data_IF_072649004415
#
_entry.id   IF_072649004415
#
_cell.length_a   1.000
_cell.length_b   1.000
_cell.length_c   1.000
_cell.angle_alpha   90.00
_cell.angle_beta   90.00
_cell.angle_gamma   90.00
#
_symmetry.space_group_name_H-M   'P 1'
#
loop_
_entity.id
_entity.type
_entity.pdbx_description
1 polymer ?
#
# COMPACT_ATOMS: atom_id res chain seq x y z
N UNK A 1 -5.49 15.45 20.86
CA UNK A 1 -5.49 14.18 20.22
C UNK A 1 -4.14 13.68 19.96
N UNK A 2 -3.94 12.36 20.44
CA UNK A 2 -2.40 12.02 20.56
C UNK A 2 -2.34 11.16 18.96
N UNK A 3 -0.73 11.05 18.90
CA UNK A 3 -0.38 10.59 17.86
C UNK A 3 -0.13 8.83 17.65
N UNK A 4 -1.29 8.07 16.41
CA UNK A 4 -1.63 6.79 16.60
C UNK A 4 -0.19 6.04 16.40
N UNK A 5 0.84 6.23 16.26
CA UNK A 5 2.17 5.34 16.43
C UNK A 5 2.91 6.17 17.02
N UNK A 6 3.08 6.45 17.91
CA UNK A 6 4.22 7.00 19.07
C UNK A 6 3.14 7.89 20.19
N UNK A 7 2.33 7.79 20.55
CA UNK A 7 1.14 8.72 21.87
C UNK A 7 1.77 10.15 21.98
N UNK A 8 2.61 10.97 21.43
CA UNK A 8 3.00 12.27 21.14
C UNK A 8 1.99 13.13 20.83
N UNK A 9 1.57 14.37 21.50
CA UNK A 9 0.72 15.41 20.42
C UNK A 9 0.73 15.45 19.06
N UNK A 10 -0.73 15.07 18.29
CA UNK A 10 -0.48 15.01 17.12
C UNK A 10 -0.87 16.61 16.73
N UNK A 11 -0.99 16.68 14.61
CA UNK A 11 -0.52 17.90 14.61
C UNK A 11 -1.59 18.05 13.72
N UNK A 12 -1.82 16.61 12.49
CA UNK A 12 -2.30 15.95 11.40
C UNK A 12 -3.22 15.14 12.05
N UNK A 13 -4.77 15.61 11.80
CA UNK A 13 -6.04 14.85 12.17
C UNK A 13 -6.72 14.23 10.91
N UNK A 14 -6.84 13.27 10.93
CA UNK A 14 -7.24 12.42 9.54
C UNK A 14 -9.20 12.12 10.28
N UNK A 15 -10.11 12.74 9.73
CA UNK A 15 -11.39 12.14 9.85
C UNK A 15 -11.51 10.82 8.85
N UNK A 16 -11.95 9.97 8.74
CA UNK A 16 -12.00 8.74 8.36
C UNK A 16 -13.69 7.97 8.25
N UNK A 17 -13.47 7.58 7.13
CA UNK A 17 -14.89 6.55 7.27
C UNK A 17 -14.36 5.15 6.74
N UNK A 18 -14.57 3.98 8.21
CA UNK A 18 -13.79 3.02 7.79
C UNK A 18 -14.97 2.85 6.65
N UNK A 19 -14.55 1.52 5.99
CA UNK A 19 -14.84 0.20 5.22
C UNK A 19 -14.60 -1.30 5.41
N UNK A 20 -15.25 -2.35 5.84
CA UNK A 20 -15.55 -3.86 6.06
C UNK A 20 -15.46 -4.18 4.72
N UNK A 21 -14.37 -5.31 4.64
CA UNK A 21 -14.35 -5.89 3.34
C UNK A 21 -14.03 -7.48 3.69
N UNK A 22 -15.20 -7.90 3.84
CA UNK A 22 -14.92 -9.81 3.89
C UNK A 22 -15.28 -10.14 2.86
N UNK A 23 -13.89 -11.17 2.20
CA UNK A 23 -13.87 -11.81 1.39
C UNK A 23 -14.04 -13.20 1.33
N UNK A 24 -15.06 -14.04 1.02
CA UNK A 24 -16.00 -15.41 1.26
C UNK A 24 -15.32 -16.08 -0.30
N UNK A 25 -14.51 -16.88 -0.19
CA UNK A 25 -14.03 -18.10 -1.01
C UNK A 25 -15.04 -19.17 -1.39
N UNK A 26 -16.05 -19.30 -2.27
CA UNK A 26 -16.78 -20.41 -2.41
C UNK A 26 -16.35 -21.34 -3.75
N UNK A 27 -16.70 -22.23 -4.38
CA UNK A 27 -16.22 -23.24 -5.37
C UNK A 27 -16.35 -22.67 -6.69
N UNK A 28 -17.38 -21.55 -6.46
CA UNK A 28 -17.61 -20.42 -7.94
C UNK A 28 -16.38 -19.72 -7.72
N UNK A 29 -15.46 -19.36 -6.83
CA UNK A 29 -14.77 -18.13 -7.18
C UNK A 29 -14.56 -17.29 -5.85
N UNK A 30 -13.92 -16.33 -5.67
CA UNK A 30 -14.03 -15.32 -4.68
C UNK A 30 -15.12 -14.47 -4.84
N UNK A 31 -16.23 -14.21 -3.66
CA UNK A 31 -17.03 -12.97 -3.55
C UNK A 31 -16.39 -12.04 -2.17
N UNK A 32 -17.20 -11.00 -2.65
CA UNK A 32 -16.59 -9.87 -1.31
C UNK A 32 -17.96 -9.26 -0.93
N UNK A 33 -18.13 -9.24 0.83
CA UNK A 33 -19.36 -8.50 0.80
C UNK A 33 -18.74 -7.36 1.60
N UNK A 34 -19.25 -6.11 1.44
CA UNK A 34 -19.16 -4.69 1.82
C UNK A 34 -19.81 -4.48 3.04
N UNK A 35 -19.42 -3.61 3.89
CA UNK A 35 -20.25 -2.68 4.97
C UNK A 35 -19.34 -1.73 5.31
N UNK A 36 -20.15 -0.65 5.95
CA UNK A 36 -19.54 0.71 6.10
C UNK A 36 -19.33 0.03 7.56
N UNK A 37 -17.79 1.06 8.23
CA UNK A 37 -18.28 0.64 9.99
C UNK A 37 -17.79 1.95 10.31
N UNK A 38 -17.28 2.34 11.44
CA UNK A 38 -17.27 3.89 12.20
C UNK A 38 -16.94 5.05 11.24
N UNK A 39 -17.46 6.42 11.43
CA UNK A 39 -16.37 7.52 11.19
C UNK A 39 -15.60 7.65 12.45
N UNK A 40 -14.32 7.32 12.09
CA UNK A 40 -12.80 7.69 13.32
C UNK A 40 -12.41 8.56 12.86
N UNK A 41 -11.96 9.66 13.67
CA UNK A 41 -10.53 10.70 13.94
C UNK A 41 -9.43 9.77 14.90
N UNK A 42 -8.56 9.64 13.18
CA UNK A 42 -6.77 9.16 14.12
C UNK A 42 -6.02 10.43 13.72
N UNK A 43 -4.94 10.80 14.26
CA UNK A 43 -3.99 11.76 14.33
C UNK A 43 -2.30 11.56 14.42
N UNK A 44 -1.76 12.17 13.57
CA UNK A 44 -0.36 11.87 13.49
C UNK A 44 0.59 12.96 14.05
N UNK A 45 1.21 12.65 14.47
CA UNK A 45 2.44 13.94 14.79
C UNK A 45 3.52 14.29 13.70
N UNK A 46 4.16 15.52 13.10
CA UNK A 46 4.83 15.96 12.57
C UNK A 46 6.13 15.44 12.39
N UNK A 47 6.74 14.86 14.06
CA UNK A 47 8.16 14.05 13.47
C UNK A 47 7.68 12.47 12.74
N UNK A 48 6.71 11.67 13.06
CA UNK A 48 6.25 10.57 12.71
C UNK A 48 5.63 10.91 11.08
N UNK A 49 5.62 11.94 11.08
CA UNK A 49 5.50 12.36 9.38
C UNK A 49 6.98 12.71 8.38
N UNK A 50 7.39 13.53 9.37
CA UNK A 50 8.78 14.07 8.62
C UNK A 50 9.54 12.46 8.65
N UNK A 51 9.95 11.80 9.67
CA UNK A 51 10.42 10.17 9.41
C UNK A 51 9.90 9.57 8.28
N UNK A 52 8.63 9.55 8.21
CA UNK A 52 8.00 9.07 6.79
C UNK A 52 8.29 9.28 5.70
N UNK A 53 8.33 10.78 5.50
CA UNK A 53 9.04 11.58 4.07
C UNK A 53 10.42 11.42 4.15
N UNK A 54 11.12 11.31 5.00
CA UNK A 54 12.28 11.28 4.80
C UNK A 54 12.76 9.60 4.23
N UNK A 55 11.85 8.56 4.66
CA UNK A 55 12.23 7.56 4.36
C UNK A 55 11.94 7.50 3.27
N UNK A 56 10.13 7.68 2.48
CA UNK A 56 10.38 7.62 1.01
C UNK A 56 11.45 8.66 -0.08
N UNK A 57 11.65 10.02 0.49
CA UNK A 57 12.92 10.32 -0.21
C UNK A 57 14.35 9.58 -0.16
N UNK A 58 14.46 8.99 0.70
CA UNK A 58 16.12 8.40 0.99
C UNK A 58 15.65 6.75 1.35
N UNK A 59 14.96 6.01 1.01
CA UNK A 59 14.51 4.81 0.77
C UNK A 59 15.54 3.49 0.90
N UNK A 60 16.96 3.80 1.20
CA UNK A 60 18.20 2.74 1.39
C UNK A 60 17.70 1.78 1.36
N UNK A 61 17.49 1.41 2.98
CA UNK A 61 17.14 0.41 3.60
C UNK A 61 15.91 -0.03 3.14
N UNK A 62 15.01 0.54 3.08
CA UNK A 62 13.95 -0.04 2.71
C UNK A 62 13.84 -1.11 1.04
N UNK A 63 14.10 -0.06 0.43
CA UNK A 63 15.09 -0.45 -0.87
C UNK A 63 16.20 -1.97 -1.15
N UNK A 64 16.57 -1.76 -0.55
CA UNK A 64 17.69 -3.22 0.04
C UNK A 64 17.22 -4.24 0.72
N UNK A 65 15.92 -4.16 1.48
CA UNK A 65 15.21 -4.76 2.06
C UNK A 65 14.24 -5.58 1.02
N UNK A 66 13.56 -5.04 0.42
CA UNK A 66 12.48 -5.23 -0.54
C UNK A 66 13.22 -6.04 -1.43
N UNK A 67 14.25 -5.64 -2.39
CA UNK A 67 15.40 -5.90 -3.08
C UNK A 67 16.13 -7.35 -3.42
N UNK A 68 16.66 -7.53 -1.98
CA UNK A 68 16.93 -8.53 -1.26
C UNK A 68 16.60 -9.98 -1.60
N UNK A 69 15.29 -10.55 -2.15
CA UNK A 69 15.27 -11.75 -2.53
C UNK A 69 15.14 -11.51 -4.08
N UNK A 70 14.93 -10.85 -4.39
CA UNK A 70 14.90 -10.54 -6.31
C UNK A 70 16.85 -10.49 -6.57
N UNK A 71 17.66 -9.61 -5.46
CA UNK A 71 18.93 -10.43 -5.69
C UNK A 71 19.11 -11.92 -5.35
N UNK A 72 18.95 -12.71 -4.61
CA UNK A 72 19.29 -13.51 -3.98
C UNK A 72 18.68 -14.78 -5.43
N UNK A 73 17.55 -14.21 -5.76
CA UNK A 73 17.15 -15.33 -7.12
C UNK A 73 17.62 -14.97 -8.09
N UNK A 74 18.24 -13.85 -8.28
CA UNK A 74 19.35 -13.65 -9.63
C UNK A 74 20.51 -14.30 -9.33
N UNK A 75 21.14 -14.37 -8.01
CA UNK A 75 22.45 -15.09 -7.51
C UNK A 75 22.14 -16.58 -8.22
N UNK A 76 21.09 -16.91 -7.40
CA UNK A 76 20.85 -18.36 -7.46
C UNK A 76 20.68 -18.78 -9.37
N UNK A 77 19.81 -18.16 -9.81
CA UNK A 77 19.79 -18.07 -10.98
C UNK A 77 21.23 -18.32 -12.36
N UNK A 78 21.93 -17.43 -12.01
CA UNK A 78 23.34 -17.22 -12.42
C UNK A 78 23.83 -18.50 -12.01
N UNK A 79 24.38 -19.08 -10.74
CA UNK A 79 25.13 -19.75 -10.44
C UNK A 79 24.29 -21.28 -10.89
N UNK A 80 23.13 -21.48 -11.33
CA UNK A 80 22.21 -22.93 -11.94
C UNK A 80 22.72 -22.61 -13.48
N UNK A 81 22.75 -21.61 -14.01
CA UNK A 81 23.29 -21.40 -15.08
C UNK A 81 24.88 -21.91 -15.53
N UNK A 82 25.34 -21.28 -14.38
CA UNK A 82 27.05 -21.73 -14.57
C UNK A 82 27.64 -22.82 -14.23
N UNK A 83 26.71 -23.69 -13.49
CA UNK A 83 27.28 -24.83 -12.82
C UNK A 83 26.80 -26.30 -13.94
N UNK A 84 25.55 -26.07 -14.18
CA UNK A 84 24.60 -27.52 -14.55
C UNK A 84 25.33 -27.15 -16.08
N UNK A 85 26.09 -28.18 -16.84
CA UNK A 85 26.66 -28.26 -17.91
C UNK A 85 25.55 -29.28 -18.70
N UNK A 86 25.33 -28.79 -20.36
CA UNK A 86 24.54 -29.09 -21.22
C UNK A 86 23.78 -30.36 -21.06
N UNK A 87 24.45 -31.24 -20.48
CA UNK A 87 24.44 -32.63 -20.21
C UNK A 87 23.40 -33.05 -19.09
N UNK A 88 22.93 -32.11 -18.33
CA UNK A 88 22.32 -32.56 -16.68
C UNK A 88 20.60 -32.06 -17.17
N UNK A 89 20.21 -32.62 -16.08
CA UNK A 89 18.79 -32.84 -15.54
C UNK A 89 17.79 -31.25 -16.54
N UNK A 90 17.24 -31.78 -17.52
CA UNK A 90 16.44 -30.58 -18.14
C UNK A 90 15.49 -29.88 -17.67
N UNK A 91 14.87 -30.15 -16.40
CA UNK A 91 14.31 -29.37 -14.97
C UNK A 91 15.41 -28.18 -14.33
N UNK A 92 16.35 -28.34 -13.83
CA UNK A 92 17.42 -27.35 -13.56
C UNK A 92 17.95 -26.45 -14.76
N UNK A 93 17.85 -26.86 -15.93
CA UNK A 93 18.31 -26.11 -16.87
C UNK A 93 17.68 -25.01 -17.35
N UNK A 94 16.21 -25.22 -17.19
CA UNK A 94 15.09 -24.28 -17.12
C UNK A 94 14.86 -22.93 -15.88
N UNK A 95 15.56 -23.91 -14.80
CA UNK A 95 14.90 -23.42 -13.51
C UNK A 95 16.28 -21.54 -13.51
N UNK A 96 16.99 -22.12 -13.90
CA UNK A 96 18.20 -21.30 -13.82
C UNK A 96 17.83 -19.70 -14.55
N UNK A 97 17.91 -20.32 -16.25
CA UNK A 97 17.21 -18.92 -16.88
C UNK A 97 15.91 -18.37 -16.38
N UNK A 98 15.19 -19.10 -15.69
CA UNK A 98 13.59 -18.69 -14.82
C UNK A 98 13.97 -18.31 -13.81
N UNK A 99 14.63 -18.33 -12.90
CA UNK A 99 15.28 -17.41 -11.77
C UNK A 99 15.68 -16.22 -11.99
N UNK A 100 16.43 -15.99 -12.58
CA UNK A 100 17.83 -14.82 -13.45
C UNK A 100 16.64 -13.68 -13.97
N UNK A 101 16.11 -14.07 -14.85
CA UNK A 101 14.60 -13.57 -15.32
C UNK A 101 13.67 -13.05 -14.21
N UNK A 102 13.11 -13.63 -13.29
CA UNK A 102 12.37 -12.92 -12.41
C UNK A 102 13.52 -12.17 -11.23
N UNK A 103 14.47 -12.54 -11.20
CA UNK A 103 15.21 -11.78 -10.70
C UNK A 103 15.51 -10.17 -11.24
N UNK A 104 16.00 -10.00 -12.18
CA UNK A 104 16.19 -9.19 -12.52
C UNK A 104 14.58 -8.32 -12.91
N UNK A 105 14.18 -9.46 -13.20
CA UNK A 105 12.45 -7.95 -13.06
C UNK A 105 12.30 -7.63 -12.27
N UNK A 106 11.98 -8.69 -11.11
CA UNK A 106 11.63 -7.91 -9.26
C UNK A 106 12.76 -7.05 -8.90
N UNK A 107 14.04 -6.90 -9.51
CA UNK A 107 15.17 -5.51 -8.68
C UNK A 107 14.53 -4.28 -9.54
N UNK A 108 14.45 -4.66 -11.11
CA UNK A 108 13.76 -3.61 -11.55
C UNK A 108 12.43 -2.67 -11.39
N UNK A 109 11.61 -3.69 -11.04
CA UNK A 109 10.48 -3.07 -10.73
C UNK A 109 10.05 -2.66 -9.19
N UNK A 110 10.96 -3.04 -8.54
CA UNK A 110 11.72 -2.03 -6.89
C UNK A 110 12.17 -0.94 -7.14
N UNK A 111 13.02 -0.33 -8.15
CA UNK A 111 14.02 0.55 -8.68
C UNK A 111 12.88 1.29 -8.92
N UNK A 112 11.99 0.93 -9.93
CA UNK A 112 11.14 1.88 -10.79
C UNK A 112 9.94 2.08 -9.74
N UNK A 113 9.38 1.58 -8.63
CA UNK A 113 8.25 1.76 -7.79
C UNK A 113 9.19 2.67 -6.52
N UNK A 114 10.44 2.79 -6.44
CA UNK A 114 10.99 3.92 -5.52
C UNK A 114 11.53 4.60 -6.04
N UNK A 115 11.75 4.78 -7.56
CA UNK A 115 11.90 5.80 -7.90
C UNK A 115 10.50 6.89 -8.64
N UNK A 116 9.39 6.11 -8.78
CA UNK A 116 8.03 6.88 -8.85
C UNK A 116 7.41 6.96 -7.67
N UNK A 117 7.88 6.65 -6.59
CA UNK A 117 7.34 7.27 -4.83
C UNK A 117 7.89 8.56 -5.24
N UNK A 118 9.58 8.33 -5.20
CA UNK A 118 10.25 9.60 -4.86
C UNK A 118 9.66 10.85 -5.94
N UNK A 119 9.12 10.85 -7.29
CA UNK A 119 8.93 11.83 -8.38
C UNK A 119 7.15 12.06 -7.99
N UNK A 120 6.55 11.21 -7.41
CA UNK A 120 5.16 11.77 -6.65
C UNK A 120 4.99 12.70 -5.59
N UNK A 121 6.06 11.88 -4.65
CA UNK A 121 6.35 13.05 -3.74
C UNK A 121 7.06 13.78 -3.46
N UNK A 122 8.08 13.97 -4.49
CA UNK A 122 9.22 15.16 -5.07
C UNK A 122 8.10 16.40 -5.74
N UNK A 123 7.05 15.80 -6.16
CA UNK A 123 6.07 16.87 -6.70
C UNK A 123 5.23 17.67 -5.67
N UNK A 124 5.53 17.18 -4.74
CA UNK A 124 4.47 17.70 -3.61
C UNK A 124 4.72 18.95 -3.03
N UNK A 125 4.26 20.23 -2.69
CA UNK A 125 5.18 20.66 -1.95
C UNK A 125 4.98 21.19 -0.46
N UNK A 126 6.03 21.31 0.18
CA UNK A 126 5.74 21.79 1.56
C UNK A 126 4.94 20.77 2.87
N UNK A 127 4.15 21.35 2.67
CA UNK A 127 2.78 21.03 3.75
C UNK A 127 2.24 19.76 3.63
N UNK A 128 1.76 19.69 1.97
CA UNK A 128 0.66 18.62 1.52
C UNK A 128 1.55 17.46 1.32
N UNK A 129 3.44 17.27 1.24
CA UNK A 129 3.92 16.44 0.87
C UNK A 129 4.14 15.56 2.83
N UNK A 130 4.16 16.72 3.27
CA UNK A 130 3.81 16.69 4.98
C UNK A 130 2.64 15.40 5.39
N UNK A 131 1.79 16.19 4.57
CA UNK A 131 -0.06 15.67 5.40
C UNK A 131 -0.06 14.46 4.39
N UNK A 132 0.39 14.19 3.27
CA UNK A 132 0.83 13.29 2.44
C UNK A 132 1.17 11.53 3.24
N UNK A 133 2.68 11.97 3.49
CA UNK A 133 3.14 11.36 4.70
C UNK A 133 2.77 10.75 6.58
N UNK A 134 2.13 12.27 6.77
CA UNK A 134 1.22 11.84 7.87
C UNK A 134 0.08 10.51 7.55
N UNK A 135 -0.63 10.81 6.34
CA UNK A 135 -1.57 9.85 5.84
C UNK A 135 -0.90 8.58 5.27
N UNK A 136 0.33 8.11 4.91
CA UNK A 136 0.46 7.01 4.86
C UNK A 136 0.97 6.43 6.86
N UNK A 137 1.43 6.92 6.93
CA UNK A 137 1.94 6.82 8.59
C UNK A 137 0.26 6.56 9.32
N UNK A 138 -0.76 7.10 9.31
CA UNK A 138 -2.06 6.35 9.41
C UNK A 138 -2.47 5.23 9.19
N UNK A 139 -2.04 5.14 7.70
CA UNK A 139 -2.58 4.05 6.51
C UNK A 139 -1.20 2.59 7.43
N UNK A 140 -0.78 3.11 7.96
CA UNK A 140 0.67 1.82 7.98
C UNK A 140 0.36 1.32 9.66
N UNK A 141 -0.03 2.35 10.76
CA UNK A 141 -0.17 2.48 12.26
C UNK A 141 -1.65 1.91 12.48
N UNK A 142 -2.61 2.01 11.50
CA UNK A 142 -4.03 1.90 11.78
C UNK A 142 -4.22 0.46 11.43
N UNK A 143 -5.52 0.09 12.41
CA UNK A 143 -5.67 -1.61 12.36
C UNK A 143 -6.31 -2.00 10.92
N UNK A 144 -5.50 -3.25 10.40
CA UNK A 144 -5.79 -3.68 9.25
C UNK A 144 -7.03 -4.47 8.76
N UNK A 145 -7.49 -5.23 10.15
CA UNK A 145 -8.61 -6.22 9.99
C UNK A 145 -9.47 -5.81 11.45
N UNK A 146 -10.60 -6.25 11.31
CA UNK A 146 -11.70 -6.08 12.07
C UNK A 146 -12.74 -7.34 12.17
N UNK A 147 -12.11 -8.69 13.16
CA UNK A 147 -12.30 -10.11 12.86
C UNK A 147 -12.05 -10.71 11.41
N UNK A 148 -12.35 -11.23 10.79
CA UNK A 148 -11.82 -11.92 9.07
C UNK A 148 -12.45 -10.68 8.30
N UNK A 149 -12.99 -9.47 8.59
CA UNK A 149 -13.47 -8.93 7.64
C UNK A 149 -11.58 -7.39 7.72
N UNK A 150 -11.27 -7.18 5.98
CA UNK A 150 -10.30 -6.08 6.47
C UNK A 150 -10.89 -4.86 6.32
N UNK A 151 -10.49 -4.25 6.45
CA UNK A 151 -10.52 -2.83 6.75
C UNK A 151 -9.50 -1.69 5.72
N UNK A 152 -10.49 -0.62 5.63
CA UNK A 152 -9.94 -0.05 4.05
C UNK A 152 -10.44 2.05 4.61
N UNK A 153 -9.90 2.80 4.45
CA UNK A 153 -10.06 4.11 5.55
C UNK A 153 -10.23 5.06 4.17
N UNK A 154 -11.47 5.71 3.77
CA UNK A 154 -11.85 6.78 3.45
C UNK A 154 -11.58 8.22 4.03
N UNK A 155 -10.71 8.79 3.65
CA UNK A 155 -10.49 10.10 4.63
C UNK A 155 -11.70 11.04 4.14
N UNK A 156 -12.45 12.00 4.78
CA UNK A 156 -13.25 12.70 4.66
C UNK A 156 -12.52 14.15 4.91
N UNK A 157 -12.28 14.40 3.35
CA UNK A 157 -11.01 15.90 2.90
C UNK A 157 -12.12 16.50 1.98
N UNK A 158 -11.88 17.49 1.78
CA UNK A 158 -12.33 18.51 0.55
C UNK A 158 -12.00 17.52 -0.83
N UNK A 159 -11.37 16.77 -1.00
CA UNK A 159 -10.94 15.94 -2.12
C UNK A 159 -11.61 14.93 -2.00
N UNK A 160 -12.02 14.18 -1.32
CA UNK A 160 -13.34 13.13 -1.90
C UNK A 160 -14.66 13.60 -1.50
N UNK A 161 -15.02 15.09 -1.04
CA UNK A 161 -16.17 15.59 -1.06
C UNK A 161 -16.59 16.02 -2.16
N UNK A 162 -14.95 16.28 -3.84
CA UNK A 162 -15.58 16.23 -4.97
C UNK A 162 -15.54 15.17 -5.42
N UNK A 163 -15.61 13.95 -5.50
CA UNK A 163 -15.58 12.85 -5.56
C UNK A 163 -17.53 12.41 -6.13
N UNK A 164 -17.64 11.88 -7.14
CA UNK A 164 -18.99 11.22 -6.90
C UNK A 164 -18.79 9.62 -6.51
N UNK A 165 -20.15 8.80 -6.82
CA UNK A 165 -20.39 8.07 -6.18
C UNK A 165 -19.67 6.46 -7.07
N UNK A 166 -19.15 7.03 -8.14
CA UNK A 166 -18.84 6.30 -9.46
C UNK A 166 -17.12 6.27 -9.08
N UNK A 167 -16.65 7.10 -8.57
CA UNK A 167 -15.45 7.32 -8.40
C UNK A 167 -14.82 6.98 -7.05
N UNK A 168 -15.94 7.04 -6.16
CA UNK A 168 -15.33 6.15 -5.01
C UNK A 168 -15.38 4.87 -5.13
N UNK A 169 -16.03 4.38 -5.74
CA UNK A 169 -16.17 2.48 -6.29
C UNK A 169 -14.89 2.38 -7.02
N UNK A 170 -14.45 3.09 -8.15
CA UNK A 170 -13.53 2.76 -8.54
C UNK A 170 -11.41 3.27 -7.70
N UNK A 171 -11.52 4.09 -6.93
CA UNK A 171 -10.56 4.23 -6.23
C UNK A 171 -10.64 3.36 -4.71
N UNK A 172 -11.43 3.24 -4.61
CA UNK A 172 -11.44 2.37 -2.96
C UNK A 172 -11.95 0.82 -3.09
N UNK A 173 -11.87 0.84 -3.97
CA UNK A 173 -12.77 -0.73 -4.80
C UNK A 173 -13.93 -0.72 -4.21
N UNK A 174 -15.18 -0.20 -3.87
CA UNK A 174 -16.39 -0.24 -3.32
C UNK A 174 -17.34 -0.89 -4.39
N UNK A 175 -18.13 -2.13 -3.47
CA UNK A 175 -19.33 -2.18 -4.47
C UNK A 175 -20.05 -0.66 -4.40
N UNK A 176 -21.28 -1.31 -5.27
CA UNK A 176 -22.04 0.25 -6.03
C UNK A 176 -22.84 0.55 -4.75
N UNK A 177 -23.75 -0.43 -3.95
CA UNK A 177 -24.49 -0.01 -3.11
C UNK A 177 -23.60 0.81 -1.80
N UNK A 178 -22.81 -0.18 -1.35
CA UNK A 178 -21.42 0.62 -0.25
C UNK A 178 -21.18 2.08 -0.54
N UNK A 179 -20.81 2.44 -1.98
CA UNK A 179 -20.22 3.54 -2.46
C UNK A 179 -21.43 4.72 -2.34
N UNK A 180 -22.74 4.28 -3.01
CA UNK A 180 -23.77 4.92 -2.94
C UNK A 180 -23.73 5.69 -1.32
N UNK A 181 -23.62 4.71 -0.39
CA UNK A 181 -24.08 4.71 1.37
C UNK A 181 -22.78 5.89 1.65
N UNK A 182 -21.62 5.41 1.10
CA UNK A 182 -20.49 6.01 1.24
C UNK A 182 -20.67 7.73 1.34
N UNK A 183 -20.84 8.18 -0.44
CA UNK A 183 -20.88 9.20 -0.35
C UNK A 183 -22.43 9.70 0.20
N UNK A 184 -23.57 9.38 0.56
CA UNK A 184 -24.22 9.76 1.35
C UNK A 184 -23.44 10.38 2.83
N UNK A 185 -23.38 9.45 3.36
CA UNK A 185 -22.14 9.61 4.42
C UNK A 185 -21.06 11.23 4.97
N UNK A 186 -20.71 10.69 3.85
CA UNK A 186 -19.03 11.65 3.56
C UNK A 186 -20.17 13.22 2.99
N UNK A 187 -20.91 13.11 2.15
CA UNK A 187 -21.44 14.57 1.34
C UNK A 187 -22.72 15.48 2.57
N UNK A 188 -23.76 14.20 3.10
CA UNK A 188 -24.92 14.35 3.79
C UNK A 188 -24.65 14.46 5.34
N UNK A 189 -23.86 13.91 5.57
CA UNK A 189 -23.35 14.18 7.01
C UNK A 189 -22.55 15.64 7.55
#
# INVERSE_FOLDING_TARGET
>A
MECLNCGRPAEYVFHVLEVRTLHIRDIFGEKRVQALGKSLDYAVCRTCAAARLEQIRRPGKRMVKSGAPFAAALALGIVLISLLPTGGNAVLRLMGPAAAICGILGLAATVRDGFRRRKEFGALQGEEAMARAAWECLLEAAPRKAGDSDLTYIPVDRKTLALKNGDLMILYHLLPQIAAQAYDLIHCG
#
